data_IF_443115979207
#
_entry.id   IF_443115979207
#
_cell.length_a   1.000
_cell.length_b   1.000
_cell.length_c   1.000
_cell.angle_alpha   90.00
_cell.angle_beta   90.00
_cell.angle_gamma   90.00
#
_symmetry.space_group_name_H-M   'P 1'
#
loop_
_entity.id
_entity.type
_entity.pdbx_description
1 polymer ?
#
# COMPACT_ATOMS: atom_id res chain seq x y z
N UNK A 1 -8.27 5.73 -17.50
CA UNK A 1 -8.63 5.88 -16.20
C UNK A 1 -7.85 5.65 -15.35
N UNK A 2 -7.53 6.68 -14.71
CA UNK A 2 -6.62 6.45 -13.39
C UNK A 2 -7.56 5.87 -12.10
N UNK A 3 -7.36 4.45 -11.89
CA UNK A 3 -8.85 4.24 -11.35
C UNK A 3 -7.97 3.43 -9.99
N UNK A 4 -8.56 3.56 -8.75
CA UNK A 4 -7.90 2.69 -7.46
C UNK A 4 -8.92 1.70 -7.20
N UNK A 5 -8.29 0.53 -7.01
CA UNK A 5 -9.59 -0.61 -6.12
C UNK A 5 -8.83 -0.49 -4.82
N UNK A 6 -10.25 -0.20 -4.25
CA UNK A 6 -10.45 -1.09 -3.07
C UNK A 6 -10.68 -2.24 -2.21
N UNK A 7 -10.18 -2.83 -1.72
CA UNK A 7 -10.72 -4.52 -1.54
C UNK A 7 -11.79 -3.80 0.07
N UNK A 8 -12.53 -4.50 0.28
CA UNK A 8 -13.42 -4.10 1.36
C UNK A 8 -14.12 -6.01 2.25
N UNK A 9 -14.15 -5.96 3.20
CA UNK A 9 -14.55 -6.70 4.45
C UNK A 9 -15.75 -6.27 5.23
N UNK A 10 -16.10 -5.31 4.79
CA UNK A 10 -17.00 -4.23 5.49
C UNK A 10 -16.36 -3.69 7.26
N UNK A 11 -15.05 -4.24 7.28
CA UNK A 11 -14.38 -3.91 8.76
C UNK A 11 -14.56 -2.51 9.22
N UNK A 12 -14.15 -1.77 10.18
CA UNK A 12 -13.89 -0.87 10.22
C UNK A 12 -12.44 -0.16 9.80
N UNK A 13 -11.66 -1.42 9.67
CA UNK A 13 -10.30 -1.03 9.07
C UNK A 13 -10.64 -0.37 8.00
N UNK A 14 -11.19 -1.51 6.87
CA UNK A 14 -11.30 -1.18 5.86
C UNK A 14 -12.51 0.06 5.10
N UNK A 15 -13.04 0.18 6.22
CA UNK A 15 -13.77 1.69 6.29
C UNK A 15 -12.78 3.05 6.46
N UNK A 16 -11.93 3.08 7.58
CA UNK A 16 -10.95 3.79 7.22
C UNK A 16 -10.25 4.08 6.10
N UNK A 17 -10.02 3.03 5.11
CA UNK A 17 -9.16 2.79 4.07
C UNK A 17 -9.36 3.25 2.95
N UNK A 18 -10.60 2.89 3.37
CA UNK A 18 -11.74 3.78 1.98
C UNK A 18 -11.82 5.25 1.96
N UNK A 19 -12.42 5.35 3.75
CA UNK A 19 -12.39 6.96 3.50
C UNK A 19 -10.75 7.86 3.10
N UNK A 20 -10.18 7.28 3.45
CA UNK A 20 -8.40 7.59 3.28
C UNK A 20 -8.83 7.82 1.14
N UNK A 21 -9.27 6.79 0.55
CA UNK A 21 -8.93 6.59 -0.67
C UNK A 21 -10.17 7.42 -1.47
N UNK A 22 -11.27 7.74 -1.07
CA UNK A 22 -12.09 8.92 -1.46
C UNK A 22 -12.09 10.23 -1.01
N UNK A 23 -11.12 10.70 0.27
CA UNK A 23 -10.99 12.12 -0.09
C UNK A 23 -9.57 12.69 -0.97
N UNK A 24 -8.76 11.20 -1.17
CA UNK A 24 -7.79 11.06 -2.58
C UNK A 24 -8.01 11.39 -3.86
N UNK A 25 -8.96 10.23 -3.99
CA UNK A 25 -9.69 10.53 -5.24
C UNK A 25 -10.53 11.47 -5.58
N UNK A 26 -10.85 12.47 -4.58
CA UNK A 26 -11.66 13.49 -4.77
C UNK A 26 -10.59 14.71 -4.68
N UNK A 27 -9.58 14.57 -4.38
CA UNK A 27 -8.57 15.60 -4.40
C UNK A 27 -7.71 15.44 -5.74
N UNK A 28 -7.55 14.57 -6.55
CA UNK A 28 -6.61 13.98 -7.60
C UNK A 28 -7.58 13.45 -8.86
N UNK A 29 -9.13 14.25 -8.92
CA UNK A 29 -9.91 13.32 -9.59
C UNK A 29 -10.10 11.92 -10.34
N UNK A 30 -9.80 10.51 -9.32
CA UNK A 30 -9.65 9.30 -9.55
C UNK A 30 -11.14 8.67 -9.43
N UNK A 31 -10.85 7.40 -10.08
CA UNK A 31 -11.73 6.80 -10.48
C UNK A 31 -11.60 5.67 -9.08
N UNK A 32 -12.99 5.21 -8.58
CA UNK A 32 -13.06 3.85 -7.75
C UNK A 32 -13.57 2.54 -7.90
N UNK A 33 -12.98 2.01 -7.49
CA UNK A 33 -13.59 0.41 -7.76
C UNK A 33 -13.49 -0.17 -6.65
N UNK A 34 -15.08 -0.46 -5.67
CA UNK A 34 -14.82 -1.28 -4.45
C UNK A 34 -14.74 -2.71 -4.33
N UNK A 35 -14.10 -3.59 -3.87
CA UNK A 35 -13.78 -5.06 -4.37
C UNK A 35 -14.09 -5.59 -3.16
N UNK A 36 -15.17 -6.89 -3.45
CA UNK A 36 -15.12 -7.87 -2.20
C UNK A 36 -15.35 -9.12 -2.60
N UNK A 37 -14.60 -10.07 -1.94
CA UNK A 37 -14.59 -11.53 -2.20
C UNK A 37 -15.72 -11.98 -0.95
N UNK A 38 -16.35 -12.81 -1.70
CA UNK A 38 -17.16 -14.04 -0.83
C UNK A 38 -16.04 -15.17 -0.75
N UNK A 39 -15.31 -15.56 0.41
CA UNK A 39 -14.67 -16.54 1.14
C UNK A 39 -15.15 -17.62 1.05
N UNK A 40 -14.48 -18.30 0.28
CA UNK A 40 -15.15 -20.06 0.17
C UNK A 40 -14.28 -20.47 1.38
N UNK A 41 -15.60 -21.21 2.40
CA UNK A 41 -15.29 -21.71 3.51
C UNK A 41 -15.39 -23.41 2.81
N UNK A 42 -13.83 -24.49 3.72
CA UNK A 42 -13.82 -25.34 3.09
C UNK A 42 -15.35 -26.38 3.16
N UNK A 43 -15.45 -26.96 2.22
CA UNK A 43 -16.75 -27.66 2.48
C UNK A 43 -16.79 -28.80 3.53
N UNK A 44 -17.78 -28.70 4.54
CA UNK A 44 -17.56 -30.31 5.53
C UNK A 44 -19.41 -30.30 5.06
N UNK A 45 -19.34 -31.88 4.39
CA UNK A 45 -20.45 -32.68 3.85
C UNK A 45 -21.37 -31.98 3.72
N UNK A 46 -21.61 -32.10 2.02
CA UNK A 46 -23.13 -32.26 1.44
C UNK A 46 -23.28 -30.94 0.13
N UNK A 47 -22.47 -31.04 -0.95
CA UNK A 47 -22.12 -30.38 -1.95
C UNK A 47 -23.64 -29.56 -2.39
N UNK A 48 -24.60 -29.85 -2.52
CA UNK A 48 -25.83 -29.56 -2.94
C UNK A 48 -25.99 -27.87 -1.89
N UNK A 49 -26.31 -27.92 -0.74
CA UNK A 49 -26.70 -27.52 0.33
C UNK A 49 -25.53 -25.97 0.39
N UNK A 50 -24.22 -26.53 -0.07
CA UNK A 50 -23.05 -25.45 -0.28
C UNK A 50 -23.33 -25.07 -1.18
N UNK A 51 -24.02 -25.05 -2.18
CA UNK A 51 -24.10 -24.24 -3.62
C UNK A 51 -25.18 -23.03 -3.27
N UNK A 52 -26.60 -23.35 -3.16
CA UNK A 52 -27.85 -22.47 -2.56
C UNK A 52 -27.13 -21.85 -1.79
N UNK A 53 -26.08 -22.13 -0.61
CA UNK A 53 -25.42 -21.08 0.59
C UNK A 53 -24.82 -20.02 -0.28
N UNK A 54 -23.95 -20.61 -0.93
CA UNK A 54 -22.84 -19.43 -1.61
C UNK A 54 -23.45 -18.54 -2.73
N UNK A 55 -24.58 -19.05 -3.75
CA UNK A 55 -25.54 -18.28 -4.27
C UNK A 55 -25.79 -16.88 -3.40
N UNK A 56 -26.22 -17.58 -2.30
CA UNK A 56 -27.50 -16.44 -1.20
C UNK A 56 -26.22 -15.19 -0.66
N UNK A 57 -25.06 -16.08 -0.32
CA UNK A 57 -23.71 -15.30 0.25
C UNK A 57 -23.49 -14.49 -0.38
N UNK A 58 -23.33 -14.53 -2.14
CA UNK A 58 -22.72 -13.46 -3.36
C UNK A 58 -23.73 -12.95 -3.63
N UNK A 59 -25.11 -12.97 -3.80
CA UNK A 59 -26.32 -12.16 -3.45
C UNK A 59 -26.36 -10.66 -2.13
N UNK A 60 -26.33 -11.39 -1.34
CA UNK A 60 -26.58 -10.55 0.06
C UNK A 60 -24.76 -9.37 0.05
N UNK A 61 -23.94 -9.96 -0.73
CA UNK A 61 -22.93 -9.13 -0.71
C UNK A 61 -22.94 -8.43 -1.72
N UNK A 62 -23.03 -8.45 -2.81
CA UNK A 62 -23.78 -7.93 -3.64
C UNK A 62 -24.68 -7.01 -3.37
N UNK A 63 -26.10 -7.18 -2.68
CA UNK A 63 -26.51 -5.99 -2.31
C UNK A 63 -25.83 -4.99 -1.31
N UNK A 64 -25.27 -5.66 -0.43
CA UNK A 64 -24.26 -4.50 0.67
C UNK A 64 -23.46 -3.78 -0.29
N UNK A 65 -22.68 -4.05 -0.95
CA UNK A 65 -22.37 -3.31 -2.20
C UNK A 65 -23.08 -2.19 -2.81
N UNK A 66 -24.04 -2.70 -3.38
CA UNK A 66 -24.40 -1.64 -4.45
C UNK A 66 -25.39 -0.49 -3.71
N UNK A 67 -25.29 -1.19 -1.87
CA UNK A 67 -26.07 -0.06 -1.24
C UNK A 67 -25.04 1.03 -0.30
N UNK A 68 -23.66 0.17 -0.10
CA UNK A 68 -22.75 1.06 0.31
C UNK A 68 -22.73 1.97 -0.75
N UNK A 69 -22.43 1.57 -2.03
CA UNK A 69 -21.94 2.39 -3.34
C UNK A 69 -22.81 3.75 -3.64
N UNK A 70 -24.17 3.32 -3.38
CA UNK A 70 -25.42 4.16 -3.34
C UNK A 70 -25.15 5.62 -2.37
N UNK A 71 -24.77 5.26 -1.16
CA UNK A 71 -24.83 5.92 -0.16
C UNK A 71 -23.38 6.93 -0.37
N UNK A 72 -22.36 6.44 -1.03
CA UNK A 72 -20.43 6.72 -1.08
C UNK A 72 -21.37 7.98 -2.23
N UNK A 73 -21.69 7.41 -3.53
CA UNK A 73 -22.28 8.38 -4.24
C UNK A 73 -23.27 9.61 -4.41
N UNK A 74 -24.04 9.67 -2.77
CA UNK A 74 -24.81 10.20 -2.82
C UNK A 74 -23.99 11.84 -2.06
N UNK A 75 -22.96 10.86 -0.86
CA UNK A 75 -21.59 12.05 -0.33
C UNK A 75 -20.78 12.59 -1.15
N UNK A 76 -20.45 11.57 -2.09
CA UNK A 76 -19.48 11.70 -3.54
C UNK A 76 -19.80 12.19 -4.89
N UNK A 77 -20.82 12.80 -4.98
CA UNK A 77 -21.49 12.92 -6.44
C UNK A 77 -20.26 13.10 -7.83
N UNK A 78 -19.45 13.66 -7.48
CA UNK A 78 -18.53 13.91 -8.32
C UNK A 78 -17.44 12.89 -8.88
N UNK A 79 -17.36 11.95 -7.78
CA UNK A 79 -16.81 10.64 -8.26
C UNK A 79 -17.65 9.55 -9.05
N UNK A 80 -16.64 8.79 -9.83
CA UNK A 80 -16.92 7.68 -10.87
C UNK A 80 -16.96 6.78 -9.32
N UNK A 81 -17.77 6.12 -9.17
CA UNK A 81 -17.64 4.72 -8.65
C UNK A 81 -18.10 3.61 -8.70
N UNK A 82 -17.54 2.37 -8.70
CA UNK A 82 -18.33 0.98 -9.09
C UNK A 82 -17.41 -0.09 -8.15
N UNK A 83 -18.15 -0.95 -8.50
CA UNK A 83 -17.78 -2.07 -7.21
C UNK A 83 -18.08 -3.37 -8.27
N UNK A 84 -17.55 -3.99 -7.58
CA UNK A 84 -17.11 -5.99 -8.19
C UNK A 84 -16.91 -7.03 -6.92
N UNK A 85 -18.22 -7.52 -6.64
CA UNK A 85 -17.84 -8.74 -6.29
C UNK A 85 -17.42 -10.00 -6.55
N UNK A 86 -16.77 -11.07 -6.07
CA UNK A 86 -16.38 -12.05 -6.34
C UNK A 86 -16.67 -13.47 -5.27
N UNK A 87 -16.41 -14.38 -6.01
CA UNK A 87 -16.11 -16.03 -5.16
C UNK A 87 -14.64 -16.45 -5.16
N UNK A 88 -14.14 -16.49 -4.12
CA UNK A 88 -12.41 -16.95 -4.47
C UNK A 88 -11.83 -16.71 -3.08
N UNK A 89 -10.65 -16.97 -3.07
CA UNK A 89 -9.59 -16.69 -2.37
C UNK A 89 -9.07 -14.74 -2.52
N UNK A 90 -9.55 -14.26 -1.58
CA UNK A 90 -8.30 -13.02 -1.63
C UNK A 90 -7.53 -12.86 -2.65
N UNK A 91 -6.73 -13.16 -2.50
CA UNK A 91 -5.28 -12.22 -3.23
C UNK A 91 -5.42 -13.00 -4.56
N UNK A 92 -5.69 -14.29 -4.95
CA UNK A 92 -6.27 -14.53 -6.70
C UNK A 92 -6.81 -13.75 -7.41
N UNK A 93 -8.16 -13.72 -5.99
CA UNK A 93 -8.97 -13.05 -7.41
C UNK A 93 -8.93 -11.45 -7.24
N UNK A 94 -8.11 -10.91 -6.59
CA UNK A 94 -7.78 -9.32 -6.51
C UNK A 94 -6.30 -9.97 -7.58
N UNK A 95 -4.97 -10.52 -7.89
CA UNK A 95 -4.97 -10.44 -9.08
C UNK A 95 -5.09 -10.54 -10.13
N UNK A 96 -6.26 -11.91 -10.10
CA UNK A 96 -6.72 -11.49 -11.63
C UNK A 96 -7.50 -10.12 -11.87
N UNK A 97 -8.62 -9.74 -11.04
CA UNK A 97 -8.67 -8.61 -11.11
C UNK A 97 -8.68 -7.23 -11.99
N UNK A 98 -6.91 -7.28 -11.02
CA UNK A 98 -5.63 -6.19 -11.37
C UNK A 98 -5.34 -6.29 -12.77
N UNK A 99 -5.28 -7.19 -13.61
CA UNK A 99 -4.87 -7.80 -14.72
C UNK A 99 -5.85 -7.58 -15.68
N UNK A 100 -7.03 -7.30 -14.82
CA UNK A 100 -8.38 -6.59 -16.00
C UNK A 100 -8.60 -5.31 -15.94
N UNK A 101 -8.29 -4.48 -15.07
CA UNK A 101 -8.23 -3.23 -14.91
C UNK A 101 -7.14 -2.45 -14.69
N UNK A 102 -5.81 -2.78 -14.36
CA UNK A 102 -4.81 -1.92 -14.05
C UNK A 102 -4.96 -0.99 -13.34
N UNK A 103 -5.41 -1.67 -12.10
CA UNK A 103 -5.36 -0.31 -11.02
C UNK A 103 -4.46 0.49 -11.01
N UNK A 104 -3.83 1.88 -10.78
CA UNK A 104 -2.81 2.33 -10.46
C UNK A 104 -2.45 2.02 -9.02
N UNK A 105 -3.23 1.86 -8.54
CA UNK A 105 -2.84 0.92 -6.75
C UNK A 105 -4.13 0.70 -6.45
N UNK A 106 -3.72 -0.65 -5.43
CA UNK A 106 -4.94 -1.58 -4.17
C UNK A 106 -4.51 -0.29 -2.91
N UNK A 107 -5.83 0.09 -2.61
CA UNK A 107 -5.99 0.88 -0.89
C UNK A 107 -5.89 -0.15 0.20
N UNK A 108 -5.62 -0.26 0.82
CA UNK A 108 -5.80 -1.50 1.79
C UNK A 108 -5.71 -0.91 3.26
N UNK A 109 -6.60 -1.37 4.21
CA UNK A 109 -6.21 -0.88 5.64
C UNK A 109 -5.62 -1.88 6.45
N UNK A 110 -4.97 -1.22 7.84
CA UNK A 110 -4.14 -1.95 8.61
C UNK A 110 -4.18 -1.18 10.05
N UNK A 111 -4.41 -2.32 10.92
CA UNK A 111 -4.67 -2.18 12.52
C UNK A 111 -3.23 -1.80 12.69
N UNK A 112 -3.37 -0.65 13.98
CA UNK A 112 -1.91 -0.19 14.71
C UNK A 112 -1.37 -2.13 15.63
N UNK A 113 -0.78 -2.07 16.09
CA UNK A 113 -0.42 -2.76 17.53
C UNK A 113 -0.81 -2.94 18.46
N UNK A 114 -2.07 -3.35 18.53
CA UNK A 114 -3.01 -4.09 19.15
C UNK A 114 -2.49 -5.12 20.65
N UNK A 115 -2.51 -5.00 21.88
CA UNK A 115 -1.93 -5.69 22.61
C UNK A 115 -3.58 -6.45 23.02
N UNK A 116 -3.11 -7.95 22.91
CA UNK A 116 -4.44 -8.77 22.99
C UNK A 116 -4.98 -9.45 21.28
N UNK A 117 -6.40 -9.86 21.71
CA UNK A 117 -6.93 -10.66 20.81
C UNK A 117 -7.17 -10.20 19.51
N UNK A 118 -6.57 -8.68 19.63
CA UNK A 118 -6.89 -7.73 18.11
C UNK A 118 -5.61 -7.32 17.43
N UNK A 119 -4.52 -8.63 17.48
CA UNK A 119 -3.21 -9.09 16.95
C UNK A 119 -3.18 -9.68 15.29
N UNK A 120 -4.78 -9.79 15.42
CA UNK A 120 -5.57 -11.12 13.83
C UNK A 120 -5.26 -9.89 12.70
N UNK A 121 -5.91 -8.45 12.99
CA UNK A 121 -6.14 -7.94 12.15
C UNK A 121 -5.25 -7.08 10.98
N UNK A 122 -5.06 -6.95 9.98
CA UNK A 122 -4.26 -6.62 8.99
C UNK A 122 -3.56 -7.05 8.14
N UNK A 123 -3.50 -9.15 8.39
CA UNK A 123 -3.09 -9.88 8.09
C UNK A 123 -3.13 -9.80 5.97
N UNK A 124 -4.09 -9.71 5.91
CA UNK A 124 -4.38 -9.40 4.44
C UNK A 124 -3.66 -8.44 4.01
N UNK A 125 -3.75 -7.30 3.84
CA UNK A 125 -2.79 -6.29 3.96
C UNK A 125 -1.32 -6.61 3.81
N UNK A 126 -0.80 -7.19 4.73
CA UNK A 126 0.48 -7.55 4.46
C UNK A 126 0.84 -8.76 3.67
N UNK A 127 0.33 -10.08 3.48
CA UNK A 127 -0.27 -10.58 2.61
C UNK A 127 -0.41 -10.35 0.95
N UNK A 128 -0.98 -9.12 0.95
CA UNK A 128 -0.81 -8.43 -0.28
C UNK A 128 0.25 -8.26 -1.14
N UNK A 129 0.80 -7.37 0.46
CA UNK A 129 2.09 -6.77 0.26
C UNK A 129 3.49 -7.38 0.02
N UNK A 130 2.92 -8.76 0.08
CA UNK A 130 4.47 -9.50 -0.21
C UNK A 130 4.00 -10.59 -1.27
N UNK A 131 2.75 -10.65 -1.69
CA UNK A 131 2.26 -11.57 -3.09
C UNK A 131 2.03 -10.80 -4.65
N UNK A 132 0.94 -9.39 -4.35
CA UNK A 132 0.78 -8.96 -5.32
C UNK A 132 2.37 -8.09 -5.81
N UNK A 133 1.96 -8.04 -7.51
CA UNK A 133 3.21 -6.98 -7.75
C UNK A 133 2.23 -5.46 -7.97
N UNK A 134 1.36 -5.58 -7.80
CA UNK A 134 0.68 -3.98 -7.88
C UNK A 134 0.76 -3.14 -7.05
N UNK A 135 1.53 -1.84 -7.22
CA UNK A 135 1.75 -0.83 -5.89
C UNK A 135 0.35 -0.69 -5.25
N UNK A 136 0.59 -1.10 -3.54
CA UNK A 136 -0.18 -1.22 -2.55
C UNK A 136 -0.02 0.19 -1.65
N UNK A 137 -1.21 0.71 -1.67
CA UNK A 137 -0.88 1.81 -0.54
C UNK A 137 -1.87 1.00 0.99
N UNK A 138 -0.91 1.28 1.80
CA UNK A 138 -1.53 0.69 3.23
C UNK A 138 -1.39 1.75 4.16
N UNK A 139 -2.96 2.08 4.58
CA UNK A 139 -3.39 3.22 5.03
C UNK A 139 -3.38 2.70 6.50
N UNK A 140 -2.76 3.35 7.53
CA UNK A 140 -2.48 2.79 9.00
C UNK A 140 -4.14 3.50 9.10
N UNK A 141 -4.09 3.02 11.23
CA UNK A 141 -5.67 3.28 12.00
C UNK A 141 -5.41 4.61 11.93
N UNK A 142 -4.71 5.74 12.24
CA UNK A 142 -4.35 7.03 12.35
C UNK A 142 -4.44 7.54 10.97
N UNK A 143 -4.22 6.75 9.66
CA UNK A 143 -4.17 7.37 8.25
C UNK A 143 -5.08 8.33 7.91
N UNK A 144 -5.17 9.32 7.63
CA UNK A 144 -6.06 10.23 6.80
C UNK A 144 -5.49 11.45 5.80
N UNK A 145 -6.49 11.08 4.90
CA UNK A 145 -5.35 12.07 3.39
C UNK A 145 -5.71 13.47 4.19
N UNK A 146 -4.36 14.23 3.56
CA UNK A 146 -4.67 15.59 3.38
C UNK A 146 -3.70 15.97 2.04
N UNK A 147 -2.53 15.47 1.46
CA UNK A 147 -2.61 15.46 0.39
C UNK A 147 -0.90 14.50 -0.20
N UNK A 148 -0.51 14.72 -0.72
CA UNK A 148 1.01 13.43 -0.68
C UNK A 148 1.87 14.91 -1.80
N UNK A 149 2.36 15.67 -1.31
CA UNK A 149 3.62 16.29 -1.81
C UNK A 149 4.19 15.71 -1.59
N UNK A 150 5.04 15.40 -0.21
CA UNK A 150 6.49 15.25 0.06
C UNK A 150 6.28 13.63 0.56
N UNK A 151 7.16 12.96 -0.64
CA UNK A 151 7.67 10.93 -0.08
C UNK A 151 8.78 10.88 0.03
N UNK A 152 8.35 10.10 1.28
CA UNK A 152 10.04 9.24 1.98
C UNK A 152 10.09 8.30 1.25
N UNK A 153 11.44 8.25 0.22
CA UNK A 153 11.62 6.73 -0.58
C UNK A 153 12.80 6.34 0.47
N UNK A 154 12.60 5.40 1.28
CA UNK A 154 13.54 4.78 2.01
C UNK A 154 14.34 3.81 1.07
N UNK A 155 15.80 4.28 1.03
CA UNK A 155 16.71 3.44 0.12
C UNK A 155 18.22 2.85 0.73
N UNK A 156 18.62 1.61 0.53
CA UNK A 156 20.38 1.15 0.87
C UNK A 156 21.02 1.90 -0.24
N UNK A 157 21.03 2.43 -1.21
CA UNK A 157 21.76 2.72 -2.42
C UNK A 157 22.94 1.44 -2.76
N UNK A 158 21.79 0.61 -2.80
CA UNK A 158 22.23 -0.90 -2.89
C UNK A 158 22.09 -1.20 -4.66
N UNK A 159 23.22 -1.32 -5.80
CA UNK A 159 22.10 -1.46 -7.17
C UNK A 159 21.33 -1.26 -7.47
N UNK A 160 21.18 0.40 -7.02
CA UNK A 160 19.74 1.21 -7.25
C UNK A 160 19.30 1.28 -8.76
N UNK A 161 20.13 1.08 -10.19
CA UNK A 161 19.42 0.70 -11.29
C UNK A 161 18.71 -0.59 -11.49
N UNK A 162 18.76 -1.94 -10.85
CA UNK A 162 18.24 -2.58 -10.67
C UNK A 162 16.94 -3.04 -9.72
N UNK A 163 17.26 -2.20 -8.68
CA UNK A 163 16.48 -2.24 -7.66
C UNK A 163 15.67 -1.42 -7.15
N UNK A 164 15.30 -0.40 -7.62
CA UNK A 164 14.63 0.47 -7.89
C UNK A 164 13.45 0.61 -8.93
N UNK A 165 12.14 0.39 -8.57
CA UNK A 165 11.13 0.46 -9.11
C UNK A 165 10.84 1.95 -10.14
N UNK A 166 11.58 2.01 -10.60
CA UNK A 166 11.69 4.24 -11.42
C UNK A 166 10.40 4.40 -11.89
N UNK A 167 9.76 3.52 -12.66
CA UNK A 167 8.78 4.16 -13.57
C UNK A 167 7.54 3.67 -12.76
N UNK A 168 7.15 2.63 -11.64
CA UNK A 168 5.92 3.29 -10.82
C UNK A 168 6.91 4.47 -9.84
N UNK A 169 7.89 5.17 -8.85
CA UNK A 169 8.16 6.33 -8.39
C UNK A 169 7.70 7.10 -9.30
N UNK A 170 8.54 7.33 -10.38
CA UNK A 170 8.30 8.48 -10.92
C UNK A 170 6.31 8.41 -11.33
N UNK A 171 5.71 7.55 -11.87
CA UNK A 171 4.48 7.77 -12.14
C UNK A 171 3.48 8.24 -10.99
N UNK A 172 3.79 7.76 -9.77
CA UNK A 172 3.38 8.10 -8.62
C UNK A 172 3.72 9.94 -8.23
N UNK A 173 5.04 10.06 -8.48
CA UNK A 173 5.30 11.32 -8.03
C UNK A 173 4.58 12.10 -9.36
N UNK A 174 5.05 12.08 -10.45
CA UNK A 174 3.96 12.93 -11.55
C UNK A 174 2.25 13.05 -10.79
N UNK A 175 1.43 12.06 -10.61
CA UNK A 175 0.72 12.16 -10.40
C UNK A 175 -0.23 12.79 -9.37
N UNK A 176 0.74 12.92 -8.03
CA UNK A 176 0.46 13.48 -7.19
C UNK A 176 1.28 14.70 -6.69
N UNK A 177 2.09 14.98 -8.04
CA UNK A 177 2.96 16.34 -8.06
C UNK A 177 4.06 16.46 -6.48
N UNK A 178 4.55 14.69 -6.28
CA UNK A 178 5.01 14.97 -4.73
C UNK A 178 6.76 15.33 -5.32
N UNK A 179 7.01 15.63 -4.59
CA UNK A 179 8.54 16.07 -4.36
C UNK A 179 8.95 14.43 -3.33
N UNK A 180 10.18 13.75 -4.18
CA UNK A 180 10.60 12.81 -3.56
C UNK A 180 11.84 12.93 -2.64
N UNK A 181 11.62 12.20 -1.65
CA UNK A 181 13.21 12.78 -0.04
C UNK A 181 13.78 10.92 -0.06
N UNK A 182 14.85 10.74 -0.66
CA UNK A 182 15.38 9.84 -0.48
C UNK A 182 15.91 9.62 0.47
N UNK A 183 15.78 8.74 1.33
CA UNK A 183 16.53 8.52 3.02
C UNK A 183 17.34 7.05 3.04
N UNK A 184 18.36 7.21 3.25
CA UNK A 184 19.42 6.86 3.21
C UNK A 184 19.96 6.69 5.14
N UNK A 185 19.49 5.27 5.52
CA UNK A 185 20.54 5.33 6.96
C UNK A 185 21.30 4.26 6.73
N UNK A 186 22.27 4.88 7.62
CA UNK A 186 23.96 4.30 7.83
C UNK A 186 23.61 3.35 9.64
N UNK A 187 23.21 2.05 9.22
CA UNK A 187 22.81 1.15 10.05
C UNK A 187 24.35 0.58 10.56
N UNK A 188 24.90 0.55 11.95
CA UNK A 188 26.35 0.35 12.53
C UNK A 188 27.08 0.92 12.41
N UNK A 189 26.71 2.65 12.03
CA UNK A 189 28.21 3.02 11.73
C UNK A 189 29.26 2.14 10.68
N UNK A 190 28.85 1.57 9.89
CA UNK A 190 29.26 0.62 8.57
C UNK A 190 30.07 1.78 7.45
N UNK A 191 29.83 3.14 7.39
CA UNK A 191 30.09 4.22 6.89
C UNK A 191 29.82 3.64 5.32
N UNK A 192 29.31 4.89 4.40
CA UNK A 192 29.48 4.71 3.32
C UNK A 192 30.11 3.52 2.76
N UNK A 193 30.23 2.53 1.87
CA UNK A 193 30.71 1.92 0.60
C UNK A 193 31.17 2.68 -0.12
N UNK A 194 32.36 2.17 -0.93
CA UNK A 194 32.79 3.09 -2.44
C UNK A 194 32.26 2.88 -3.31
N UNK A 195 31.36 2.27 -3.67
CA UNK A 195 29.88 2.24 -4.27
C UNK A 195 29.20 3.37 -4.26
N UNK A 196 28.79 4.10 -2.78
CA UNK A 196 27.70 5.12 -2.70
C UNK A 196 27.79 6.19 -3.44
N UNK A 197 28.77 6.48 -3.69
CA UNK A 197 28.61 8.01 -4.62
C UNK A 197 28.37 7.78 -5.99
N UNK A 198 28.89 6.49 -6.57
CA UNK A 198 27.94 5.88 -7.80
C UNK A 198 26.80 5.35 -8.06
N UNK A 199 26.34 5.09 -6.98
CA UNK A 199 24.80 5.15 -6.40
C UNK A 199 23.82 5.78 -6.51
N UNK A 200 24.63 6.74 -5.59
CA UNK A 200 24.15 8.19 -5.57
C UNK A 200 23.39 8.89 -7.18
N UNK A 201 24.71 8.76 -8.14
CA UNK A 201 24.65 9.63 -9.41
C UNK A 201 23.75 9.21 -10.11
N UNK A 202 23.45 7.55 -10.49
CA UNK A 202 22.89 6.62 -10.77
C UNK A 202 21.27 7.18 -10.58
N UNK A 203 21.05 7.27 -9.09
CA UNK A 203 19.70 7.99 -8.80
C UNK A 203 19.40 9.22 -9.01
N UNK A 204 20.04 10.01 -9.24
CA UNK A 204 20.15 11.47 -9.76
C UNK A 204 19.85 11.55 -10.91
N UNK A 205 20.35 10.72 -11.96
CA UNK A 205 20.23 10.34 -13.37
C UNK A 205 18.66 9.76 -13.61
N UNK A 206 18.32 8.77 -12.54
CA UNK A 206 16.58 7.88 -12.56
C UNK A 206 16.11 9.16 -12.31
N UNK A 207 16.09 10.26 -11.70
CA UNK A 207 14.97 11.14 -10.85
C UNK A 207 15.12 12.44 -11.61
N UNK A 208 15.67 12.43 -12.64
CA UNK A 208 15.75 13.90 -13.48
C UNK A 208 14.70 14.46 -13.68
N UNK A 209 13.76 14.12 -13.95
CA UNK A 209 12.41 14.67 -13.96
C UNK A 209 11.48 14.95 -13.03
N UNK A 210 12.04 14.48 -12.00
CA UNK A 210 11.37 14.59 -10.74
C UNK A 210 11.95 15.43 -9.57
N UNK A 211 11.13 16.42 -8.70
CA UNK A 211 11.89 16.86 -7.87
C UNK A 211 12.23 15.93 -6.99
N UNK A 212 13.62 15.86 -6.12
CA UNK A 212 14.36 14.73 -5.20
C UNK A 212 15.09 15.23 -4.16
N UNK A 213 15.61 15.22 -3.03
CA UNK A 213 16.80 15.11 -2.02
C UNK A 213 17.03 13.93 -1.61
N UNK A 214 18.31 14.12 -1.45
CA UNK A 214 19.30 12.81 -1.04
C UNK A 214 19.33 13.64 1.10
N UNK A 215 18.99 12.12 1.88
CA UNK A 215 19.39 12.78 3.12
C UNK A 215 20.00 11.45 3.83
N UNK A 216 21.20 11.67 4.21
CA UNK A 216 21.77 10.72 4.98
C UNK A 216 21.81 10.73 6.38
N UNK A 217 21.21 9.35 7.53
CA UNK A 217 21.04 9.71 8.78
C UNK A 217 21.82 8.33 9.47
N UNK A 218 22.55 8.76 10.35
CA UNK A 218 22.81 7.82 11.07
C UNK A 218 22.56 7.01 12.47
N UNK A 219 21.83 5.82 12.13
CA UNK A 219 20.94 5.76 13.66
C UNK A 219 21.18 4.44 13.25
N UNK A 220 21.54 3.63 14.71
CA UNK A 220 21.58 1.79 15.37
C UNK A 220 19.92 1.35 15.31
N UNK A 221 19.00 1.95 14.58
CA UNK A 221 17.29 2.07 14.33
C UNK A 221 17.10 2.72 13.16
N UNK A 222 16.92 1.28 12.36
CA UNK A 222 16.35 2.30 11.06
C UNK A 222 14.84 2.49 11.16
N UNK A 223 14.39 2.06 12.20
CA UNK A 223 12.49 2.06 12.16
C UNK A 223 12.47 3.33 13.05
N UNK A 224 13.48 3.64 13.74
CA UNK A 224 12.99 5.15 14.79
C UNK A 224 13.82 6.49 13.99
N UNK A 225 14.34 5.73 13.03
CA UNK A 225 15.41 7.27 11.88
C UNK A 225 14.39 7.43 10.82
N UNK A 226 13.68 6.28 10.08
CA UNK A 226 12.35 6.48 9.29
C UNK A 226 11.62 7.46 10.24
N UNK A 227 10.84 6.87 11.16
CA UNK A 227 9.92 7.77 11.76
C UNK A 227 10.29 8.88 12.33
N UNK A 228 11.39 8.96 12.78
CA UNK A 228 11.69 10.50 13.13
C UNK A 228 11.45 11.74 12.46
N UNK A 229 12.86 10.84 11.18
CA UNK A 229 12.56 11.85 10.09
C UNK A 229 11.26 12.05 9.00
N UNK A 230 10.10 11.47 9.14
CA UNK A 230 8.84 11.20 8.80
C UNK A 230 8.25 12.45 9.72
N UNK A 231 8.43 12.74 10.77
CA UNK A 231 8.18 13.29 11.56
C UNK A 231 8.39 14.71 11.50
N UNK A 232 9.87 14.74 11.74
CA UNK A 232 11.11 16.03 11.62
C UNK A 232 10.82 16.89 10.47
N UNK A 233 10.48 16.16 8.94
CA UNK A 233 10.32 16.57 7.54
C UNK A 233 8.59 16.97 7.16
N UNK A 234 7.38 16.52 8.00
CA UNK A 234 6.27 16.21 7.99
C UNK A 234 6.01 15.63 6.52
N UNK A 235 6.59 13.94 6.05
CA UNK A 235 6.55 13.23 5.37
C UNK A 235 5.12 13.03 5.16
N UNK A 236 4.36 12.99 4.00
CA UNK A 236 2.63 12.41 3.18
C UNK A 236 2.77 11.31 3.44
N UNK A 237 3.56 10.64 2.66
CA UNK A 237 3.60 8.78 2.57
C UNK A 237 5.42 8.53 2.41
N UNK A 238 4.93 7.12 2.71
CA UNK A 238 6.32 6.73 3.00
C UNK A 238 6.24 5.42 1.87
N UNK A 239 7.56 5.06 0.66
CA UNK A 239 7.77 4.58 -0.27
C UNK A 239 8.66 3.40 0.74
N UNK A 240 8.17 2.28 -0.19
CA UNK A 240 8.82 0.53 1.03
C UNK A 240 8.79 -0.38 -0.44
N UNK A 241 10.15 -0.79 -0.42
CA UNK A 241 10.17 -2.14 -2.11
C UNK A 241 10.20 -3.52 -1.14
N UNK A 242 9.46 -3.64 -1.14
CA UNK A 242 9.09 -5.49 -0.27
C UNK A 242 10.09 -6.15 -1.15
N UNK A 243 11.28 -7.00 -0.52
CA UNK A 243 12.03 -7.35 -0.98
C UNK A 243 12.60 -8.79 -0.39
N UNK A 244 12.49 -9.78 -0.91
CA UNK A 244 12.75 -11.28 -0.75
C UNK A 244 14.83 -10.92 -0.47
N UNK A 245 15.96 -10.02 -1.27
CA UNK A 245 17.07 -10.40 -1.21
C UNK A 245 17.91 -8.54 -1.01
N UNK A 246 16.90 -7.56 -0.30
CA UNK A 246 17.57 -6.30 0.33
C UNK A 246 17.83 -6.02 1.33
N UNK A 247 18.90 -5.02 1.53
CA UNK A 247 19.35 -4.66 3.39
C UNK A 247 17.89 -4.76 4.22
N UNK A 248 17.38 -4.01 3.31
CA UNK A 248 15.83 -4.33 4.02
C UNK A 248 15.08 -5.35 4.18
N UNK A 249 15.63 -6.75 3.72
CA UNK A 249 15.33 -7.81 3.60
C UNK A 249 15.96 -8.78 4.76
N UNK A 250 17.09 -7.67 5.35
CA UNK A 250 17.81 -8.50 6.49
C UNK A 250 17.54 -7.65 7.56
N UNK A 251 17.19 -6.38 7.42
CA UNK A 251 16.52 -5.46 8.54
C UNK A 251 14.93 -5.78 8.47
N UNK A 252 14.13 -6.50 7.72
CA UNK A 252 12.74 -6.86 7.36
C UNK A 252 12.36 -7.94 7.66
N UNK A 253 13.78 -8.76 9.03
CA UNK A 253 13.13 -10.25 9.08
C UNK A 253 11.52 -10.00 9.37
N UNK A 254 10.84 -11.04 8.80
CA UNK A 254 9.51 -10.74 8.94
C UNK A 254 8.38 -10.38 9.85
N UNK A 255 9.70 -9.75 11.27
CA UNK A 255 8.74 -9.40 12.73
C UNK A 255 9.04 -7.75 12.31
N UNK A 256 9.99 -7.18 11.57
CA UNK A 256 10.29 -5.87 11.42
C UNK A 256 9.63 -4.51 10.33
N UNK A 257 9.20 -5.48 8.98
CA UNK A 257 8.47 -4.98 8.41
C UNK A 257 6.73 -5.07 8.85
N UNK A 258 6.56 -5.93 9.94
CA UNK A 258 5.56 -6.00 10.11
C UNK A 258 5.07 -4.70 11.31
N UNK A 259 6.61 -4.67 12.32
CA UNK A 259 6.44 -3.55 13.41
C UNK A 259 5.94 -2.10 12.17
N UNK A 260 7.39 -1.93 11.43
CA UNK A 260 7.11 -0.87 10.82
C UNK A 260 5.88 -0.33 9.95
N UNK A 261 5.40 -1.85 10.01
CA UNK A 261 3.54 -1.33 8.99
C UNK A 261 2.68 -0.57 10.31
N UNK A 262 2.90 -1.60 11.32
CA UNK A 262 2.30 -1.21 12.56
C UNK A 262 2.41 -0.18 13.34
N UNK A 263 3.53 0.65 13.25
CA UNK A 263 3.99 2.01 13.66
C UNK A 263 3.73 2.86 13.25
N UNK A 264 3.65 2.80 11.53
CA UNK A 264 3.82 4.00 10.87
C UNK A 264 2.66 4.75 10.94
N UNK A 265 2.50 6.15 11.24
CA UNK A 265 1.41 7.00 11.29
C UNK A 265 0.79 7.02 10.03
N UNK A 266 1.66 7.36 8.96
CA UNK A 266 1.63 7.81 7.75
C UNK A 266 0.95 6.75 6.94
N UNK A 267 0.30 6.92 5.56
CA UNK A 267 0.50 5.77 4.90
C UNK A 267 1.46 5.25 3.86
N UNK A 268 1.62 4.23 3.63
CA UNK A 268 3.23 3.25 2.94
C UNK A 268 2.94 3.03 1.83
N UNK A 269 3.70 2.89 0.98
CA UNK A 269 3.16 2.77 -0.54
C UNK A 269 4.62 1.65 -0.80
N UNK A 270 3.94 -0.04 -1.11
CA UNK A 270 4.72 -0.66 -1.23
C UNK A 270 4.84 -0.85 -2.72
N UNK A 271 6.40 -1.22 -3.15
CA UNK A 271 6.14 -0.89 -4.62
C UNK A 271 6.98 -2.39 -5.09
N UNK A 272 7.06 -2.86 -5.85
CA UNK A 272 7.83 -3.91 -6.27
C UNK A 272 8.25 -3.77 -7.75
N UNK A 273 9.33 -4.37 -7.40
CA UNK A 273 10.36 -4.77 -8.75
C UNK A 273 9.90 -5.48 -9.98
N UNK A 274 9.54 -5.44 -10.98
CA UNK A 274 9.67 -5.95 -12.13
C UNK A 274 10.68 -6.51 -12.80
#
# INVERSE_FOLDING_TARGET
MNTILIPTDFSPVADNALKYAMDMATHYQLDITLFHVVQLSTPSVADVVYIDTMTDLTKNAEEKMAAKVAALKEQYPHLNLSFKVETGLLLDSLESYCEEIKPIAIVMGITGDGTGVDKIIGSNAILAMNTLTNPLIIVPKSGYFKSVNKVCFACDLQNVATSTPLLAIKAFAKLFNSEVHILNIDYKNRHFSPNTQSEIDVLNLMFDTIPHHFHFIENESVQDAINDFIDANEMDMLIMLPKKHSFFASLFKKSQTKEMLYQSHIPILALHQH
#
